data_IF_690334136548
#
_entry.id   IF_690334136548
#
_cell.length_a   1.000
_cell.length_b   1.000
_cell.length_c   1.000
_cell.angle_alpha   90.00
_cell.angle_beta   90.00
_cell.angle_gamma   90.00
#
_symmetry.space_group_name_H-M   'P 1'
#
loop_
_entity.id
_entity.type
_entity.pdbx_description
1 polymer ?
#
# COMPACT_ATOMS: atom_id res chain seq x y z
N UNK A 1 -15.91 -13.83 -17.48
CA UNK A 1 -15.78 -13.06 -16.49
C UNK A 1 -15.62 -13.15 -14.91
N UNK A 2 -17.19 -14.02 -14.26
CA UNK A 2 -17.26 -14.36 -13.03
C UNK A 2 -15.93 -15.56 -13.03
N UNK A 3 -16.03 -16.28 -13.75
CA UNK A 3 -14.69 -17.46 -13.94
C UNK A 3 -13.38 -17.40 -13.20
N UNK A 4 -13.15 -15.80 -13.95
CA UNK A 4 -11.79 -15.81 -13.57
C UNK A 4 -11.54 -15.00 -12.34
N UNK A 5 -12.55 -14.28 -11.91
CA UNK A 5 -12.28 -14.16 -10.51
C UNK A 5 -12.80 -15.31 -9.65
N UNK A 6 -13.65 -16.31 -9.67
CA UNK A 6 -14.00 -17.39 -9.22
C UNK A 6 -12.50 -18.25 -8.78
N UNK A 7 -12.05 -18.51 -10.18
CA UNK A 7 -10.73 -19.27 -10.33
C UNK A 7 -9.48 -18.34 -8.91
N UNK A 8 -9.33 -17.30 -9.33
CA UNK A 8 -8.39 -16.62 -8.53
C UNK A 8 -9.05 -16.39 -6.85
N UNK A 9 -10.32 -16.50 -6.75
CA UNK A 9 -10.45 -16.81 -5.20
C UNK A 9 -10.41 -18.04 -5.17
N UNK A 10 -10.51 -19.03 -5.78
CA UNK A 10 -9.99 -20.33 -5.48
C UNK A 10 -8.83 -20.78 -5.11
N UNK A 11 -7.43 -20.08 -6.50
CA UNK A 11 -6.06 -19.69 -6.23
C UNK A 11 -5.77 -19.09 -4.72
N UNK A 12 -6.71 -18.01 -4.41
CA UNK A 12 -6.76 -17.20 -3.13
C UNK A 12 -6.27 -18.16 -2.08
N UNK A 13 -7.54 -19.16 -1.78
CA UNK A 13 -7.55 -20.76 -0.82
C UNK A 13 -6.76 -21.49 -0.68
N UNK A 14 -6.22 -21.56 -2.14
CA UNK A 14 -4.84 -23.02 -2.34
C UNK A 14 -3.49 -22.25 -1.81
N UNK A 15 -3.67 -20.87 -1.67
CA UNK A 15 -2.54 -19.68 -1.03
C UNK A 15 -1.24 -20.01 -2.23
N UNK A 16 -1.38 -19.92 -3.19
CA UNK A 16 -0.89 -20.21 -4.69
C UNK A 16 -1.08 -18.66 -5.13
N UNK A 17 -0.36 -17.45 -4.28
CA UNK A 17 -0.41 -15.90 -4.68
C UNK A 17 0.20 -15.41 -6.28
N UNK A 18 1.17 -16.39 -6.49
CA UNK A 18 1.63 -16.02 -7.64
C UNK A 18 0.91 -16.21 -9.02
N UNK A 19 -0.13 -17.81 -8.99
CA UNK A 19 -1.07 -18.05 -10.16
C UNK A 19 -2.41 -17.11 -9.72
N UNK A 20 -2.94 -16.75 -8.41
CA UNK A 20 -3.76 -15.67 -8.41
C UNK A 20 -3.54 -14.63 -8.48
N UNK A 21 -2.22 -13.96 -8.83
CA UNK A 21 -2.01 -12.69 -9.88
C UNK A 21 -2.21 -12.65 -10.85
N UNK A 22 -1.87 -13.55 -11.49
CA UNK A 22 -1.62 -14.13 -13.03
C UNK A 22 -3.43 -14.07 -13.53
N UNK A 23 -4.02 -14.70 -12.68
CA UNK A 23 -5.42 -15.06 -13.39
C UNK A 23 -5.93 -13.59 -12.96
N UNK A 24 -5.66 -12.78 -11.90
CA UNK A 24 -6.44 -11.33 -11.68
C UNK A 24 -5.64 -10.04 -12.98
N UNK A 25 -4.64 -10.31 -13.11
CA UNK A 25 -4.21 -9.66 -14.58
C UNK A 25 -4.87 -10.15 -15.71
N UNK A 26 -4.90 -11.25 -15.95
CA UNK A 26 -5.74 -10.83 -17.45
C UNK A 26 -7.21 -10.92 -16.94
N UNK A 27 -8.01 -11.07 -15.94
CA UNK A 27 -9.25 -10.43 -15.08
C UNK A 27 -9.32 -8.80 -15.52
N UNK A 28 -8.45 -8.26 -15.22
CA UNK A 28 -7.70 -7.00 -15.27
C UNK A 28 -7.78 -6.83 -16.69
N UNK A 29 -7.06 -6.87 -17.18
CA UNK A 29 -7.38 -6.54 -19.00
C UNK A 29 -8.34 -6.63 -19.73
N UNK A 30 -9.47 -8.08 -19.35
CA UNK A 30 -10.46 -8.22 -19.96
C UNK A 30 -11.38 -7.40 -19.52
N UNK A 31 -11.59 -6.54 -18.49
CA UNK A 31 -12.23 -5.90 -17.73
C UNK A 31 -12.00 -4.40 -18.38
N UNK A 32 -10.55 -4.08 -18.39
CA UNK A 32 -10.31 -2.58 -18.64
C UNK A 32 -10.56 -2.71 -20.89
N UNK A 33 -10.83 -4.19 -21.64
CA UNK A 33 -11.50 -4.29 -22.77
C UNK A 33 -12.85 -3.99 -23.34
N UNK A 34 -13.41 -3.79 -22.12
CA UNK A 34 -14.77 -4.06 -22.06
C UNK A 34 -15.68 -2.54 -20.90
N UNK A 35 -14.58 -1.66 -21.08
CA UNK A 35 -15.15 -0.35 -20.54
C UNK A 35 -15.28 0.00 -19.01
N UNK A 36 -15.12 -1.46 -18.18
CA UNK A 36 -15.58 -1.89 -16.86
C UNK A 36 -14.07 -0.95 -15.95
N UNK A 37 -14.09 -0.38 -15.69
CA UNK A 37 -12.77 0.25 -15.26
C UNK A 37 -13.00 0.29 -13.90
N UNK A 38 -14.41 0.26 -13.04
CA UNK A 38 -14.27 -0.34 -11.82
C UNK A 38 -13.61 -1.79 -11.43
N UNK A 39 -14.40 -2.44 -12.18
CA UNK A 39 -13.92 -3.97 -11.89
C UNK A 39 -12.50 -4.14 -12.43
N UNK A 40 -11.76 -3.56 -13.25
CA UNK A 40 -10.30 -3.79 -13.57
C UNK A 40 -9.51 -3.25 -12.40
N UNK A 41 -10.07 -2.02 -11.66
CA UNK A 41 -9.31 -1.38 -10.36
C UNK A 41 -9.34 -2.60 -9.64
N UNK A 42 -10.49 -3.12 -8.84
CA UNK A 42 -11.13 -4.05 -8.16
C UNK A 42 -9.80 -5.45 -8.03
N UNK A 43 -9.89 -6.09 -9.61
CA UNK A 43 -8.72 -6.86 -9.88
C UNK A 43 -7.49 -6.18 -9.79
N UNK A 44 -6.74 -5.16 -10.23
CA UNK A 44 -5.71 -4.69 -9.90
C UNK A 44 -5.12 -4.52 -8.72
N UNK A 45 -6.20 -4.26 -7.60
CA UNK A 45 -5.56 -4.40 -6.32
C UNK A 45 -5.71 -5.31 -5.53
N UNK A 46 -6.43 -6.24 -6.02
CA UNK A 46 -6.06 -8.06 -5.51
C UNK A 46 -4.35 -8.08 -5.54
N UNK A 47 -4.03 -7.99 -7.48
CA UNK A 47 -2.59 -8.12 -7.43
C UNK A 47 -1.66 -6.99 -6.98
N UNK A 48 -1.70 -5.96 -6.20
CA UNK A 48 -0.97 -5.41 -5.69
C UNK A 48 -0.81 -5.68 -4.47
N UNK A 49 -2.01 -6.41 -3.92
CA UNK A 49 -1.67 -6.90 -2.41
C UNK A 49 -0.68 -8.20 -2.26
N UNK A 50 -1.52 -8.63 -3.20
CA UNK A 50 -0.37 -10.14 -3.46
C UNK A 50 1.05 -9.67 -3.64
N UNK A 51 1.39 -8.65 -4.58
CA UNK A 51 2.68 -8.20 -4.74
C UNK A 51 2.95 -7.96 -3.35
N UNK A 52 2.83 -6.83 -2.79
CA UNK A 52 2.92 -6.62 -1.71
C UNK A 52 3.28 -7.73 -0.34
N UNK A 53 2.77 -8.87 -0.59
CA UNK A 53 3.21 -10.02 0.27
C UNK A 53 4.21 -10.82 0.27
N UNK A 54 4.27 -11.28 -1.16
CA UNK A 54 5.05 -11.66 -2.21
C UNK A 54 6.39 -10.57 -1.70
N UNK A 55 6.78 -9.13 -1.51
CA UNK A 55 7.58 -8.62 -0.93
C UNK A 55 7.98 -7.69 -2.80
N UNK A 56 7.17 -7.89 -3.75
CA UNK A 56 7.07 -7.41 -4.75
C UNK A 56 7.12 -5.40 -4.69
N UNK A 57 7.35 -5.19 -4.04
CA UNK A 57 6.58 -3.68 -3.20
C UNK A 57 6.55 -2.80 -4.33
N UNK A 58 7.27 -2.52 -5.67
CA UNK A 58 7.48 -1.92 -6.60
C UNK A 58 6.64 -1.49 -7.63
N UNK A 59 5.89 -3.02 -7.62
CA UNK A 59 5.02 -3.57 -8.62
C UNK A 59 3.68 -3.26 -8.10
N UNK A 60 3.70 -3.45 -6.49
CA UNK A 60 2.48 -3.23 -6.11
C UNK A 60 2.13 -1.60 -5.84
N UNK A 61 3.01 -0.54 -5.53
CA UNK A 61 2.92 0.68 -5.47
C UNK A 61 2.73 1.17 -7.39
N UNK A 62 3.35 0.94 -8.41
CA UNK A 62 3.28 0.96 -9.53
C UNK A 62 1.48 1.01 -9.68
N UNK A 63 1.26 0.06 -9.30
CA UNK A 63 -0.20 -0.53 -9.63
C UNK A 63 -1.76 0.86 -8.99
N UNK A 64 -0.71 0.63 -7.37
CA UNK A 64 -1.70 1.77 -6.64
C UNK A 64 -1.65 2.62 -7.28
N UNK A 65 -0.21 3.54 -7.63
CA UNK A 65 -0.49 4.58 -8.06
C UNK A 65 -1.41 4.76 -9.40
N UNK A 66 -1.03 4.05 -9.98
CA UNK A 66 -1.97 3.69 -11.33
C UNK A 66 -3.73 4.10 -11.21
N UNK A 67 -4.25 2.90 -10.14
CA UNK A 67 -5.62 3.40 -9.77
C UNK A 67 -5.54 4.31 -9.23
N UNK A 68 -4.97 5.01 -8.48
CA UNK A 68 -5.38 6.21 -7.88
C UNK A 68 -5.69 7.50 -9.07
N UNK A 69 -4.58 7.43 -9.83
CA UNK A 69 -4.77 8.50 -11.28
C UNK A 69 -5.90 8.22 -12.00
N UNK A 70 -6.27 7.21 -12.11
CA UNK A 70 -7.33 6.74 -12.85
C UNK A 70 -8.72 6.93 -12.22
N UNK A 71 -9.19 6.97 -10.96
CA UNK A 71 -9.76 6.82 -9.78
C UNK A 71 -10.32 9.01 -9.58
N UNK A 72 -8.91 9.52 -9.82
CA UNK A 72 -9.27 10.58 -9.67
C UNK A 72 -9.81 11.27 -10.99
N UNK A 73 -9.44 10.43 -12.11
CA UNK A 73 -10.01 11.36 -13.13
C UNK A 73 -12.04 10.84 -13.23
N UNK A 74 -12.47 10.04 -11.83
CA UNK A 74 -13.80 9.61 -11.95
C UNK A 74 -14.43 10.14 -10.46
N UNK A 75 -15.02 10.77 -10.88
CA UNK A 75 -15.98 11.84 -9.80
C UNK A 75 -16.40 10.56 -8.65
N UNK A 76 -16.77 9.83 -8.66
CA UNK A 76 -17.31 8.55 -8.57
C UNK A 76 -16.53 7.73 -7.20
N UNK A 77 -15.63 7.54 -7.86
CA UNK A 77 -13.92 6.54 -6.99
C UNK A 77 -13.12 8.09 -6.56
N UNK A 78 -13.38 8.53 -6.34
CA UNK A 78 -12.77 9.89 -5.51
C UNK A 78 -12.29 9.38 -4.13
N UNK A 79 -13.45 8.86 -3.29
CA UNK A 79 -12.92 8.46 -1.73
C UNK A 79 -12.29 7.38 -1.91
N UNK A 80 -11.81 6.39 -2.85
CA UNK A 80 -11.09 5.70 -3.12
C UNK A 80 -9.61 5.66 -3.05
N UNK A 81 -9.23 6.87 -3.69
CA UNK A 81 -8.00 8.10 -3.89
C UNK A 81 -7.15 7.72 -2.85
N UNK A 82 -7.77 8.17 -2.02
CA UNK A 82 -7.22 8.36 -0.39
C UNK A 82 -6.34 6.84 0.10
N UNK A 83 -6.99 6.28 -0.05
CA UNK A 83 -6.97 4.66 0.60
C UNK A 83 -5.74 3.53 -0.45
N UNK A 84 -5.51 4.20 -1.82
CA UNK A 84 -4.74 3.99 -2.82
C UNK A 84 -3.34 3.88 -2.31
N UNK A 85 -3.39 5.92 -2.13
CA UNK A 85 -1.93 6.42 -1.80
C UNK A 85 -1.86 5.54 -0.78
N UNK A 86 -2.48 5.59 0.15
CA UNK A 86 -2.05 5.16 2.00
C UNK A 86 -1.64 3.82 1.62
N UNK A 87 -2.05 2.77 0.62
CA UNK A 87 -1.67 1.28 0.26
C UNK A 87 -0.15 1.37 -0.40
N UNK A 88 -0.05 2.19 -1.14
CA UNK A 88 1.40 3.34 -2.20
C UNK A 88 2.37 3.27 -1.22
N UNK A 89 2.31 4.16 -0.22
CA UNK A 89 3.06 4.98 0.81
C UNK A 89 3.03 3.39 2.17
N UNK A 90 2.37 3.17 2.20
CA UNK A 90 2.77 1.61 3.16
C UNK A 90 3.83 0.83 2.49
N UNK A 91 3.70 0.32 1.23
CA UNK A 91 4.74 -0.44 0.41
C UNK A 91 5.84 0.73 -0.07
N UNK A 92 6.07 2.08 0.25
CA UNK A 92 7.34 2.48 0.29
C UNK A 92 8.03 2.55 1.63
N UNK A 93 7.24 2.58 2.48
CA UNK A 93 7.80 2.19 3.47
C UNK A 93 8.79 1.39 3.71
N UNK A 94 7.78 -0.25 3.43
CA UNK A 94 8.22 -1.43 3.57
C UNK A 94 10.08 -1.72 2.41
N UNK A 95 10.13 -0.56 1.58
CA UNK A 95 11.20 -0.67 0.76
C UNK A 95 12.49 -0.30 1.88
N UNK A 96 11.89 0.60 2.54
CA UNK A 96 12.74 0.89 3.70
C UNK A 96 13.85 2.29 3.09
N UNK A 97 13.70 3.17 2.34
CA UNK A 97 14.08 4.47 1.83
C UNK A 97 13.19 5.52 1.85
N UNK A 98 13.62 6.45 2.89
CA UNK A 98 13.40 7.73 3.47
C UNK A 98 13.13 8.36 2.37
N UNK A 99 14.27 8.69 1.53
CA UNK A 99 13.89 9.32 -0.08
C UNK A 99 12.68 9.18 -0.70
N UNK A 100 12.76 7.79 -1.01
CA UNK A 100 11.49 7.19 -1.84
C UNK A 100 9.69 7.61 -1.47
N UNK A 101 9.76 7.39 -0.29
CA UNK A 101 8.71 7.75 0.23
C UNK A 101 8.36 9.29 0.49
N UNK A 102 10.00 9.73 0.76
CA UNK A 102 9.33 11.40 0.50
C UNK A 102 9.20 12.04 -0.81
N UNK A 103 9.93 11.47 -1.63
CA UNK A 103 9.38 11.98 -3.00
C UNK A 103 7.76 11.26 -3.45
N UNK A 104 7.22 10.04 -2.72
CA UNK A 104 6.49 10.11 -3.42
C UNK A 104 4.97 10.62 -2.30
N UNK A 105 5.71 10.96 -1.55
CA UNK A 105 4.46 12.09 -0.29
C UNK A 105 3.97 13.90 -1.44
N UNK A 106 5.53 14.11 -1.89
CA UNK A 106 5.16 15.31 -2.48
C UNK A 106 4.51 14.82 -3.66
N UNK A 107 5.16 13.91 -4.73
CA UNK A 107 4.12 13.52 -5.63
C UNK A 107 2.49 13.12 -5.33
N UNK A 108 2.17 12.96 -4.30
CA UNK A 108 0.99 12.47 -4.27
C UNK A 108 -0.10 14.06 -3.76
N UNK A 109 0.58 15.31 -3.03
CA UNK A 109 0.52 16.20 -3.07
C UNK A 109 0.04 17.07 -4.20
N UNK A 110 0.81 16.77 -5.08
CA UNK A 110 1.06 16.75 -6.53
C UNK A 110 -0.37 16.60 -7.65
N UNK A 111 -0.42 14.95 -6.79
CA UNK A 111 -1.76 14.43 -7.56
C UNK A 111 -2.99 14.75 -7.05
N UNK A 112 -3.05 14.84 -5.29
CA UNK A 112 -3.80 15.55 -5.15
C UNK A 112 -4.05 16.40 -3.86
N UNK A 113 -4.45 17.57 -4.19
CA UNK A 113 -4.02 18.83 -3.23
C UNK A 113 -4.70 18.55 -1.98
N UNK A 114 -5.90 17.78 -2.14
CA UNK A 114 -6.36 17.68 -0.62
C UNK A 114 -5.96 16.08 0.35
N UNK A 115 -4.72 15.37 -0.57
CA UNK A 115 -4.54 14.71 0.76
C UNK A 115 -3.71 15.13 1.59
N UNK A 116 -3.04 16.50 1.31
CA UNK A 116 -1.99 16.40 2.56
C UNK A 116 -2.61 17.14 3.92
N UNK A 117 -4.41 17.27 3.62
CA UNK A 117 -5.03 17.45 4.72
C UNK A 117 -5.87 16.63 5.29
N UNK A 118 -5.14 15.48 5.06
CA UNK A 118 -5.67 13.82 5.16
C UNK A 118 -5.05 12.73 6.30
N UNK A 119 -5.72 12.33 6.94
CA UNK A 119 -5.45 11.46 8.09
C UNK A 119 -4.29 10.33 7.44
N UNK A 120 -4.67 9.87 6.18
CA UNK A 120 -4.08 9.20 5.42
C UNK A 120 -2.20 9.56 4.93
N UNK A 121 -2.41 10.55 4.59
CA UNK A 121 -1.03 11.84 4.34
C UNK A 121 -0.69 11.93 5.68
N UNK A 122 -0.84 12.46 7.01
CA UNK A 122 -0.39 12.47 8.30
C UNK A 122 0.39 11.07 8.43
N UNK A 123 -0.56 9.83 8.65
CA UNK A 123 0.37 8.96 8.85
C UNK A 123 1.89 8.48 8.21
N UNK A 124 1.72 8.41 6.63
CA UNK A 124 2.47 7.90 5.89
C UNK A 124 3.69 9.31 6.80
N UNK A 125 3.48 10.37 6.80
CA UNK A 125 4.27 11.33 7.07
C UNK A 125 4.98 11.17 8.32
N UNK A 126 4.67 10.72 9.25
CA UNK A 126 4.91 10.62 10.31
C UNK A 126 5.56 9.11 10.93
N UNK A 127 5.05 8.44 9.96
CA UNK A 127 6.05 6.64 9.59
C UNK A 127 7.20 7.36 8.81
N UNK A 128 7.56 8.36 8.02
CA UNK A 128 8.53 8.14 7.13
C UNK A 128 9.10 9.00 8.26
N UNK A 129 9.17 9.73 8.78
CA UNK A 129 9.50 10.41 9.89
C UNK A 129 10.37 9.45 11.20
N UNK A 130 9.58 8.98 11.86
CA UNK A 130 10.09 7.85 12.45
C UNK A 130 10.80 6.41 11.95
N UNK A 131 10.99 6.33 10.87
CA UNK A 131 12.02 5.42 10.07
C UNK A 131 13.30 6.07 9.37
N UNK A 132 13.23 7.38 9.34
CA UNK A 132 14.32 8.34 9.07
C UNK A 132 14.96 8.53 10.48
N UNK A 133 14.04 8.89 11.85
CA UNK A 133 15.35 9.06 13.03
C UNK A 133 14.94 7.48 14.11
N UNK A 134 15.09 6.67 12.75
CA UNK A 134 15.07 5.14 13.69
C UNK A 134 14.63 5.19 15.01
N UNK A 135 13.20 5.64 15.46
CA UNK A 135 12.47 5.79 16.43
C UNK A 135 11.21 4.65 16.24
N UNK A 136 11.25 3.41 17.31
CA UNK A 136 10.18 2.81 16.84
C UNK A 136 8.87 3.55 17.97
N UNK A 137 9.07 3.46 18.63
CA UNK A 137 8.11 4.36 19.77
C UNK A 137 7.06 5.46 18.67
N UNK A 138 7.84 6.70 17.98
CA UNK A 138 7.31 7.58 17.33
C UNK A 138 6.84 6.57 16.21
N UNK A 139 6.87 5.28 15.43
CA UNK A 139 6.53 4.71 14.84
C UNK A 139 5.10 3.94 15.22
N UNK A 140 5.27 2.96 16.42
CA UNK A 140 3.94 2.85 17.50
C UNK A 140 3.14 3.57 17.17
N UNK A 141 3.30 4.67 18.00
CA UNK A 141 2.58 5.37 18.48
C UNK A 141 1.72 6.17 17.53
N UNK A 142 2.39 6.61 16.06
CA UNK A 142 1.63 6.94 14.67
C UNK A 142 0.20 5.66 14.44
N UNK A 143 0.98 4.86 14.91
CA UNK A 143 -0.10 3.59 14.01
C UNK A 143 -1.18 2.96 15.33
N UNK A 144 -0.96 3.36 16.61
CA UNK A 144 -1.87 3.54 17.38
C UNK A 144 -3.09 4.70 17.10
N UNK A 145 -2.59 5.71 17.30
CA UNK A 145 -3.32 7.24 16.66
C UNK A 145 -4.24 6.59 15.35
N UNK A 146 -3.66 6.26 14.19
CA UNK A 146 -4.24 6.30 13.04
C UNK A 146 -5.59 4.38 13.54
N UNK A 147 -5.11 4.00 14.11
CA UNK A 147 -5.49 2.68 14.43
C UNK A 147 -7.17 2.99 15.26
N UNK A 148 -6.60 3.96 16.27
CA UNK A 148 -8.09 4.51 17.18
C UNK A 148 -9.12 4.91 16.44
N UNK A 149 -8.54 5.23 14.75
CA UNK A 149 -9.79 6.60 14.48
C UNK A 149 -10.20 5.42 13.01
N UNK A 150 -9.09 5.45 12.55
CA UNK A 150 -9.94 4.16 11.27
C UNK A 150 -8.77 2.63 11.32
N UNK A 151 -9.87 1.61 11.79
CA UNK A 151 -8.92 0.73 11.92
C UNK A 151 -8.48 -0.14 10.34
N UNK A 152 -7.30 -0.86 11.00
CA UNK A 152 -6.81 -1.17 9.69
C UNK A 152 -6.72 -2.33 9.73
N UNK A 153 -6.89 -2.85 8.42
CA UNK A 153 -7.05 -4.02 8.19
C UNK A 153 -6.03 -5.23 8.23
N UNK A 154 -5.93 -6.11 8.24
CA UNK A 154 -5.28 -7.59 8.07
C UNK A 154 -3.87 -7.08 7.58
N UNK A 155 -4.34 -6.81 6.28
CA UNK A 155 -3.37 -6.54 5.19
C UNK A 155 -2.18 -5.45 5.40
N UNK A 156 -3.11 -4.21 5.91
CA UNK A 156 -1.81 -3.06 6.26
C UNK A 156 -1.21 -3.28 7.63
N UNK A 157 -2.30 -3.95 8.65
CA UNK A 157 -1.47 -4.22 10.02
C UNK A 157 -0.35 -5.25 9.57
N UNK A 158 -0.12 -6.09 8.51
CA UNK A 158 1.21 -7.40 8.55
C UNK A 158 1.98 -6.21 7.92
N UNK A 159 2.24 -5.93 7.05
CA UNK A 159 2.95 -4.63 6.46
C UNK A 159 3.95 -3.74 7.23
N UNK A 160 3.07 -3.42 8.43
CA UNK A 160 3.26 -1.88 9.03
C UNK A 160 4.16 -2.93 10.02
N UNK A 161 3.92 -4.07 10.57
CA UNK A 161 4.71 -4.87 11.38
C UNK A 161 6.15 -5.24 10.76
N UNK A 162 6.32 -5.78 9.33
CA UNK A 162 7.40 -6.00 8.76
C UNK A 162 8.11 -4.40 9.09
N UNK A 163 7.50 -3.44 8.40
CA UNK A 163 8.62 -2.24 8.90
C UNK A 163 8.96 -2.18 10.05
N UNK A 164 8.06 -1.98 10.55
CA UNK A 164 8.32 -2.11 12.62
C UNK A 164 9.59 -2.64 13.06
N UNK A 165 9.47 -4.08 12.43
CA UNK A 165 10.45 -5.14 13.01
C UNK A 165 11.95 -4.96 12.16
N UNK A 166 11.99 -4.10 10.88
CA UNK A 166 13.38 -3.77 10.64
C UNK A 166 13.85 -2.60 10.97
N UNK A 167 12.57 -1.80 11.60
CA UNK A 167 12.81 -0.51 11.89
C UNK A 167 13.78 -0.91 13.57
N UNK A 168 12.96 -2.09 14.31
CA UNK A 168 13.73 -2.91 15.71
C UNK A 168 14.89 -3.02 15.30
N UNK A 169 15.23 -3.88 14.37
CA UNK A 169 17.06 -4.62 14.12
C UNK A 169 17.80 -3.62 14.04
N UNK A 170 17.60 -2.00 13.63
CA UNK A 170 18.21 -1.37 13.63
C UNK A 170 18.57 -0.45 14.56
N UNK A 171 17.33 -0.12 15.39
CA UNK A 171 17.97 0.50 16.73
C UNK A 171 18.42 -0.35 17.38
N UNK A 172 18.29 -1.22 17.56
CA UNK A 172 19.13 -2.29 18.45
C UNK A 172 20.51 -2.48 17.86
N UNK A 173 20.94 -1.96 16.43
CA UNK A 173 22.49 -2.72 15.83
C UNK A 173 22.78 -1.02 16.32
N UNK A 174 22.40 0.22 16.28
CA UNK A 174 22.64 1.42 16.82
C UNK A 174 23.25 1.13 18.48
N UNK A 175 22.24 0.99 19.15
CA UNK A 175 22.68 0.96 20.86
C UNK A 175 23.84 -0.24 20.92
N UNK A 176 23.59 -1.12 20.05
CA UNK A 176 24.71 -2.29 20.60
C UNK A 176 26.35 -1.63 19.99
N UNK A 177 26.73 -0.81 19.00
CA UNK A 177 27.87 0.36 18.99
C UNK A 177 28.49 0.97 19.85
N UNK A 178 27.77 1.46 21.16
CA UNK A 178 27.88 2.42 21.71
C UNK A 178 28.50 1.87 23.46
N UNK A 179 28.83 0.77 23.52
CA UNK A 179 28.71 -0.14 24.77
C UNK A 179 30.56 -0.92 24.15
#
# INVERSE_FOLDING_TARGET
MRYLQEIAELCEQEQNLEQAMHFYDKAADLFQSEDVSSSANQCKQKIAQFAAQLEHYQRAIDIYEDIARQSLNNNLLKYGVRGHLLNAGICQLCKNDVVAITNALDRYQELDPTFSGTREYKLLADLAAAVDEVDVAKFTDAVKEFDSMTKLDAWKTTLLLRVKESLKAKEDDEDGDLT
#
